data_IF_539430073512
#
_entry.id   IF_539430073512
#
_cell.length_a   1.000
_cell.length_b   1.000
_cell.length_c   1.000
_cell.angle_alpha   90.00
_cell.angle_beta   90.00
_cell.angle_gamma   90.00
#
_symmetry.space_group_name_H-M   'P 1'
#
loop_
_entity.id
_entity.type
_entity.pdbx_description
1 polymer ?
2 polymer ?
3 non-polymer ?
4 water ?
#
# COMPACT_ATOMS: atom_id res chain seq x y z
N UNK A 1 15.66 -22.33 -22.50
CA UNK A 1 15.88 -21.70 -23.84
C UNK A 1 16.61 -22.67 -24.77
N UNK A 2 17.61 -23.38 -24.23
CA UNK A 2 18.18 -24.51 -24.97
C UNK A 2 17.14 -25.62 -25.11
N UNK A 3 16.32 -25.82 -24.08
CA UNK A 3 15.20 -26.74 -24.17
C UNK A 3 14.13 -26.24 -25.14
N UNK A 4 14.10 -24.94 -25.41
CA UNK A 4 13.09 -24.34 -26.28
C UNK A 4 11.68 -24.67 -25.79
N UNK A 5 11.48 -24.60 -24.47
CA UNK A 5 10.17 -24.82 -23.89
C UNK A 5 9.37 -23.52 -23.90
N UNK A 6 8.06 -23.66 -23.75
CA UNK A 6 7.15 -22.52 -23.70
C UNK A 6 6.52 -22.49 -22.30
N UNK A 7 6.98 -21.54 -21.50
CA UNK A 7 6.42 -21.35 -20.15
C UNK A 7 5.07 -20.65 -20.28
N UNK A 8 4.08 -21.16 -19.56
CA UNK A 8 2.73 -20.61 -19.59
C UNK A 8 2.41 -19.92 -18.27
N UNK A 9 2.01 -18.66 -18.35
CA UNK A 9 1.48 -17.91 -17.22
C UNK A 9 -0.04 -17.89 -17.34
N UNK A 10 -0.73 -18.49 -16.37
CA UNK A 10 -2.18 -18.63 -16.41
C UNK A 10 -2.81 -17.92 -15.24
N UNK A 11 -3.95 -17.28 -15.50
CA UNK A 11 -4.78 -16.68 -14.46
C UNK A 11 -5.99 -17.57 -14.26
N UNK A 12 -6.34 -17.82 -13.00
CA UNK A 12 -7.41 -18.73 -12.67
C UNK A 12 -8.79 -18.09 -12.78
N UNK A 13 -9.77 -18.83 -12.28
CA UNK A 13 -11.17 -18.42 -12.30
C UNK A 13 -11.76 -18.53 -10.91
N UNK A 14 -12.76 -17.69 -10.63
CA UNK A 14 -13.43 -17.70 -9.33
C UNK A 14 -14.82 -17.14 -9.49
N UNK A 15 -15.74 -17.57 -8.63
CA UNK A 15 -17.10 -17.07 -8.60
C UNK A 15 -17.37 -16.38 -7.28
N UNK A 16 -18.19 -15.33 -7.32
CA UNK A 16 -18.54 -14.60 -6.12
C UNK A 16 -19.73 -13.72 -6.37
N UNK A 17 -20.43 -13.40 -5.28
CA UNK A 17 -21.59 -12.53 -5.35
C UNK A 17 -21.17 -11.07 -5.25
N UNK A 18 -22.04 -10.16 -5.66
CA UNK A 18 -21.72 -8.73 -5.52
C UNK A 18 -21.40 -8.40 -4.07
N UNK A 19 -20.31 -7.65 -3.87
CA UNK A 19 -19.86 -7.29 -2.55
C UNK A 19 -18.90 -8.26 -1.91
N UNK A 20 -18.74 -9.46 -2.46
CA UNK A 20 -17.83 -10.45 -1.90
C UNK A 20 -16.39 -10.13 -2.28
N UNK A 21 -15.47 -10.64 -1.46
CA UNK A 21 -14.05 -10.62 -1.77
C UNK A 21 -13.66 -12.01 -2.27
N UNK A 22 -12.99 -12.05 -3.42
CA UNK A 22 -12.69 -13.31 -4.09
C UNK A 22 -11.20 -13.40 -4.35
N UNK A 23 -10.68 -14.62 -4.29
CA UNK A 23 -9.27 -14.91 -4.50
C UNK A 23 -9.11 -15.76 -5.76
N UNK A 24 -8.22 -15.33 -6.65
CA UNK A 24 -7.94 -16.07 -7.88
C UNK A 24 -6.43 -16.26 -7.97
N UNK A 25 -5.96 -17.45 -8.37
CA UNK A 25 -4.51 -17.67 -8.44
C UNK A 25 -3.93 -17.34 -9.81
N UNK A 26 -2.63 -17.05 -9.79
CA UNK A 26 -1.83 -16.95 -11.00
C UNK A 26 -0.81 -18.09 -10.96
N UNK A 27 -0.78 -18.88 -12.02
CA UNK A 27 0.05 -20.08 -12.06
C UNK A 27 1.08 -19.99 -13.17
N UNK A 28 2.21 -20.65 -12.96
CA UNK A 28 3.23 -20.83 -13.98
C UNK A 28 3.37 -22.33 -14.22
N UNK A 29 3.48 -22.72 -15.49
CA UNK A 29 3.55 -24.13 -15.84
C UNK A 29 4.52 -24.33 -16.99
N UNK A 30 4.90 -25.59 -17.21
CA UNK A 30 5.87 -25.98 -18.22
C UNK A 30 7.23 -25.33 -17.97
N UNK A 31 7.56 -25.09 -16.71
CA UNK A 31 8.87 -24.56 -16.36
C UNK A 31 9.92 -25.64 -16.60
N UNK A 32 11.02 -25.26 -17.25
CA UNK A 32 12.14 -26.17 -17.46
C UNK A 32 13.44 -25.45 -17.09
N UNK A 33 13.75 -24.40 -17.83
CA UNK A 33 14.90 -23.57 -17.50
C UNK A 33 14.60 -22.78 -16.22
N UNK A 34 15.53 -22.71 -15.28
CA UNK A 34 15.31 -21.88 -14.09
C UNK A 34 14.98 -20.45 -14.48
N UNK A 35 13.85 -19.97 -13.99
CA UNK A 35 13.34 -18.64 -14.35
C UNK A 35 13.88 -17.62 -13.37
N UNK A 36 14.55 -16.59 -13.88
CA UNK A 36 15.04 -15.51 -13.06
C UNK A 36 14.27 -14.22 -13.22
N UNK A 37 13.38 -14.16 -14.22
CA UNK A 37 12.65 -12.93 -14.49
C UNK A 37 11.27 -13.26 -15.05
N UNK A 38 10.25 -12.59 -14.53
CA UNK A 38 8.90 -12.64 -15.08
C UNK A 38 8.31 -11.23 -15.04
N UNK A 39 7.82 -10.76 -16.19
CA UNK A 39 7.03 -9.54 -16.28
C UNK A 39 5.69 -9.89 -16.93
N UNK A 40 4.59 -9.51 -16.27
CA UNK A 40 3.27 -9.79 -16.80
C UNK A 40 2.30 -8.73 -16.34
N UNK A 41 1.33 -8.43 -17.20
CA UNK A 41 0.24 -7.52 -16.90
C UNK A 41 -1.07 -8.28 -16.95
N UNK A 42 -1.96 -7.99 -16.00
CA UNK A 42 -3.28 -8.61 -15.93
C UNK A 42 -4.32 -7.51 -15.98
N UNK A 43 -5.21 -7.57 -16.97
CA UNK A 43 -6.27 -6.60 -17.14
C UNK A 43 -7.55 -7.08 -16.48
N UNK A 44 -8.29 -6.16 -15.88
CA UNK A 44 -9.53 -6.48 -15.19
C UNK A 44 -10.50 -5.33 -15.34
N UNK A 45 -11.78 -5.65 -15.18
CA UNK A 45 -12.86 -4.66 -15.29
C UNK A 45 -12.90 -3.82 -14.02
N UNK A 46 -12.47 -2.56 -14.12
CA UNK A 46 -12.39 -1.70 -12.94
C UNK A 46 -13.76 -1.30 -12.44
N UNK A 47 -14.76 -1.22 -13.32
CA UNK A 47 -16.10 -0.85 -12.88
C UNK A 47 -16.74 -1.94 -12.03
N UNK A 48 -16.20 -3.15 -12.07
CA UNK A 48 -16.76 -4.28 -11.33
C UNK A 48 -15.90 -4.74 -10.17
N UNK A 49 -14.58 -4.55 -10.24
CA UNK A 49 -13.67 -5.13 -9.26
C UNK A 49 -12.65 -4.09 -8.81
N UNK A 50 -12.27 -4.18 -7.55
CA UNK A 50 -11.22 -3.35 -6.97
C UNK A 50 -10.14 -4.28 -6.43
N UNK A 51 -8.90 -4.06 -6.87
CA UNK A 51 -7.78 -4.84 -6.36
C UNK A 51 -7.61 -4.60 -4.87
N UNK A 52 -7.61 -5.66 -4.09
CA UNK A 52 -7.37 -5.58 -2.65
C UNK A 52 -5.97 -6.01 -2.26
N UNK A 53 -5.45 -7.08 -2.86
CA UNK A 53 -4.12 -7.58 -2.55
C UNK A 53 -3.61 -8.42 -3.71
N UNK A 54 -2.30 -8.39 -3.89
CA UNK A 54 -1.59 -9.22 -4.87
C UNK A 54 -0.37 -9.76 -4.13
N UNK A 55 -0.47 -11.00 -3.65
CA UNK A 55 0.56 -11.57 -2.79
C UNK A 55 1.24 -12.77 -3.46
N UNK A 56 2.52 -12.98 -3.22
CA UNK A 56 3.22 -14.12 -3.82
C UNK A 56 3.01 -15.40 -3.04
N UNK A 57 3.24 -16.52 -3.72
CA UNK A 57 3.33 -17.82 -3.08
C UNK A 57 4.78 -18.01 -2.65
N UNK A 58 5.04 -17.86 -1.35
CA UNK A 58 6.41 -17.88 -0.87
C UNK A 58 7.04 -19.26 -0.96
N UNK A 59 6.24 -20.32 -1.10
CA UNK A 59 6.81 -21.65 -1.35
C UNK A 59 7.34 -21.78 -2.77
N UNK A 60 7.25 -20.74 -3.58
CA UNK A 60 7.75 -20.71 -4.95
C UNK A 60 8.51 -19.43 -5.25
N UNK A 61 8.05 -18.29 -4.74
CA UNK A 61 8.70 -17.01 -4.93
C UNK A 61 9.52 -16.76 -3.66
N UNK A 62 10.83 -17.01 -3.76
CA UNK A 62 11.72 -16.89 -2.62
C UNK A 62 12.34 -15.49 -2.57
N UNK A 63 13.04 -15.21 -1.47
CA UNK A 63 13.77 -13.96 -1.28
C UNK A 63 12.86 -12.74 -1.43
N UNK A 64 11.60 -12.88 -1.02
CA UNK A 64 10.68 -11.74 -1.03
C UNK A 64 11.08 -10.68 -0.01
N UNK A 65 11.98 -11.00 0.93
CA UNK A 65 12.51 -10.00 1.85
C UNK A 65 13.37 -8.97 1.13
N UNK A 66 13.92 -9.31 -0.03
CA UNK A 66 14.74 -8.40 -0.82
C UNK A 66 14.01 -7.90 -2.07
N UNK A 67 12.69 -7.89 -2.05
CA UNK A 67 11.87 -7.29 -3.12
C UNK A 67 12.04 -8.05 -4.44
N UNK A 68 11.92 -9.38 -4.37
CA UNK A 68 11.91 -10.18 -5.59
C UNK A 68 10.56 -10.12 -6.30
N UNK A 69 9.50 -9.77 -5.58
CA UNK A 69 8.14 -9.75 -6.11
C UNK A 69 7.60 -8.33 -5.99
N UNK A 70 7.46 -7.65 -7.12
CA UNK A 70 7.01 -6.25 -7.16
C UNK A 70 5.63 -6.20 -7.81
N UNK A 71 4.72 -5.44 -7.21
CA UNK A 71 3.37 -5.27 -7.71
C UNK A 71 3.16 -3.80 -8.02
N UNK A 72 2.50 -3.52 -9.14
CA UNK A 72 2.14 -2.17 -9.53
C UNK A 72 0.67 -2.15 -9.93
N UNK A 73 -0.10 -1.27 -9.30
CA UNK A 73 -1.51 -1.09 -9.61
C UNK A 73 -1.81 0.37 -9.90
N UNK A 74 -0.80 1.13 -10.33
CA UNK A 74 -0.97 2.55 -10.60
C UNK A 74 -1.86 2.82 -11.80
N UNK A 75 -2.13 1.81 -12.64
CA UNK A 75 -2.96 1.99 -13.81
C UNK A 75 -4.35 1.42 -13.56
N UNK A 76 -5.42 2.16 -13.87
CA UNK A 76 -6.77 1.60 -13.66
C UNK A 76 -6.96 0.32 -14.47
N UNK A 77 -7.41 -0.73 -13.80
CA UNK A 77 -7.75 -1.96 -14.49
C UNK A 77 -6.57 -2.78 -14.95
N UNK A 78 -5.39 -2.57 -14.37
CA UNK A 78 -4.20 -3.32 -14.77
C UNK A 78 -3.35 -3.62 -13.54
N UNK A 79 -2.90 -4.86 -13.44
CA UNK A 79 -1.97 -5.30 -12.41
C UNK A 79 -0.69 -5.72 -13.11
N UNK A 80 0.43 -5.09 -12.73
CA UNK A 80 1.74 -5.44 -13.27
C UNK A 80 2.52 -6.20 -12.22
N UNK A 81 2.91 -7.43 -12.54
CA UNK A 81 3.67 -8.29 -11.64
C UNK A 81 5.07 -8.44 -12.22
N UNK A 82 6.08 -8.16 -11.41
CA UNK A 82 7.48 -8.34 -11.79
C UNK A 82 8.15 -9.25 -10.78
N UNK A 83 8.65 -10.39 -11.24
CA UNK A 83 9.49 -11.26 -10.42
C UNK A 83 10.93 -11.19 -10.94
N UNK A 84 11.87 -11.01 -10.01
CA UNK A 84 13.28 -11.02 -10.33
C UNK A 84 14.04 -11.70 -9.20
N UNK A 85 15.01 -12.54 -9.54
CA UNK A 85 15.90 -13.12 -8.54
C UNK A 85 16.97 -12.09 -8.21
N UNK A 86 16.94 -11.49 -7.01
CA UNK A 86 17.95 -10.47 -6.69
C UNK A 86 19.37 -10.99 -6.74
N UNK A 87 19.57 -12.29 -6.54
CA UNK A 87 20.90 -12.89 -6.53
C UNK A 87 21.34 -13.39 -7.89
N UNK A 88 20.42 -13.51 -8.85
CA UNK A 88 20.72 -14.00 -10.20
C UNK A 88 21.22 -15.44 -10.19
N UNK A 89 20.88 -16.22 -9.18
CA UNK A 89 21.40 -17.58 -9.08
C UNK A 89 20.66 -18.41 -8.03
N UNK A 90 20.44 -17.84 -6.86
CA UNK A 90 20.05 -18.63 -5.69
C UNK A 90 18.56 -18.87 -5.59
N UNK A 91 17.72 -18.00 -6.13
CA UNK A 91 16.28 -18.07 -5.94
C UNK A 91 15.55 -18.01 -7.28
N UNK A 92 15.77 -18.99 -8.15
CA UNK A 92 14.96 -19.09 -9.37
C UNK A 92 13.69 -19.88 -9.16
N UNK A 93 12.78 -19.73 -10.10
CA UNK A 93 11.59 -20.57 -10.18
C UNK A 93 11.91 -21.73 -11.11
N UNK A 94 11.87 -22.95 -10.58
CA UNK A 94 12.27 -24.14 -11.32
C UNK A 94 11.22 -25.24 -11.33
N UNK A 95 10.01 -24.97 -10.84
CA UNK A 95 8.94 -25.95 -10.80
C UNK A 95 7.62 -25.24 -11.10
N UNK A 96 6.63 -26.01 -11.54
CA UNK A 96 5.30 -25.46 -11.77
C UNK A 96 4.56 -25.29 -10.45
N UNK A 97 3.78 -24.22 -10.37
CA UNK A 97 3.02 -23.95 -9.16
C UNK A 97 2.36 -22.59 -9.25
N UNK A 98 1.81 -22.18 -8.11
CA UNK A 98 1.16 -20.87 -8.01
C UNK A 98 2.22 -19.81 -7.81
N UNK A 99 2.14 -18.75 -8.60
CA UNK A 99 3.07 -17.62 -8.49
C UNK A 99 2.56 -16.57 -7.51
N UNK A 100 1.28 -16.23 -7.58
CA UNK A 100 0.71 -15.19 -6.74
C UNK A 100 -0.79 -15.43 -6.58
N UNK A 101 -1.39 -14.66 -5.68
CA UNK A 101 -2.82 -14.69 -5.43
C UNK A 101 -3.37 -13.28 -5.59
N UNK A 102 -4.47 -13.16 -6.33
CA UNK A 102 -5.12 -11.88 -6.55
C UNK A 102 -6.41 -11.82 -5.76
N UNK A 103 -6.56 -10.79 -4.93
CA UNK A 103 -7.76 -10.56 -4.15
C UNK A 103 -8.52 -9.38 -4.75
N UNK A 104 -9.75 -9.63 -5.17
CA UNK A 104 -10.61 -8.59 -5.74
C UNK A 104 -11.82 -8.37 -4.84
N UNK A 105 -12.29 -7.12 -4.82
CA UNK A 105 -13.55 -6.77 -4.15
C UNK A 105 -14.57 -6.49 -5.25
N UNK A 106 -15.64 -7.27 -5.26
CA UNK A 106 -16.66 -7.13 -6.30
C UNK A 106 -17.58 -5.99 -5.92
N UNK A 107 -17.74 -5.04 -6.83
CA UNK A 107 -18.64 -3.92 -6.61
C UNK A 107 -20.03 -4.43 -6.24
N UNK A 108 -20.64 -3.82 -5.24
CA UNK A 108 -21.94 -4.29 -4.77
C UNK A 108 -23.00 -4.19 -5.85
N UNK A 109 -22.87 -3.22 -6.76
CA UNK A 109 -23.79 -3.06 -7.89
C UNK A 109 -23.20 -3.64 -9.17
N UNK A 110 -22.51 -4.76 -9.06
CA UNK A 110 -21.95 -5.44 -10.23
C UNK A 110 -22.99 -6.38 -10.83
N UNK A 111 -22.95 -6.50 -12.15
CA UNK A 111 -23.89 -7.33 -12.88
C UNK A 111 -23.39 -8.77 -12.95
N UNK A 112 -24.34 -9.70 -12.95
CA UNK A 112 -24.00 -11.12 -13.02
C UNK A 112 -23.40 -11.45 -14.38
N UNK A 113 -22.42 -12.36 -14.38
CA UNK A 113 -21.81 -12.82 -15.60
C UNK A 113 -20.29 -12.77 -15.54
N UNK A 114 -19.68 -13.34 -16.57
CA UNK A 114 -18.24 -13.45 -16.62
C UNK A 114 -17.59 -12.11 -16.94
N UNK A 115 -16.40 -11.92 -16.37
CA UNK A 115 -15.57 -10.75 -16.64
C UNK A 115 -14.14 -11.23 -16.74
N UNK A 116 -13.56 -11.19 -17.94
CA UNK A 116 -12.28 -11.80 -18.20
C UNK A 116 -11.16 -11.14 -17.40
N UNK A 117 -10.17 -11.95 -17.01
CA UNK A 117 -8.90 -11.48 -16.48
C UNK A 117 -7.84 -11.82 -17.52
N UNK A 118 -7.36 -10.80 -18.22
CA UNK A 118 -6.58 -10.99 -19.44
C UNK A 118 -5.10 -10.72 -19.19
N UNK A 119 -4.26 -11.67 -19.60
CA UNK A 119 -2.82 -11.50 -19.56
C UNK A 119 -2.39 -10.88 -20.89
N UNK A 120 -1.80 -9.69 -20.82
CA UNK A 120 -1.34 -9.02 -22.03
C UNK A 120 -0.25 -9.87 -22.68
N UNK A 121 -0.50 -10.42 -23.87
CA UNK A 121 0.50 -11.31 -24.48
C UNK A 121 1.69 -10.57 -25.09
N UNK A 122 1.55 -9.27 -25.37
CA UNK A 122 2.62 -8.51 -26.00
C UNK A 122 3.64 -8.00 -25.00
N UNK A 123 3.29 -7.93 -23.72
CA UNK A 123 4.18 -7.46 -22.67
C UNK A 123 4.72 -8.58 -21.80
N UNK A 124 4.28 -9.82 -22.03
CA UNK A 124 4.70 -10.95 -21.20
C UNK A 124 6.18 -11.24 -21.45
N UNK A 125 6.96 -11.24 -20.37
CA UNK A 125 8.39 -11.52 -20.46
C UNK A 125 8.74 -12.62 -19.47
N UNK A 126 9.55 -13.57 -19.92
CA UNK A 126 10.09 -14.63 -19.07
C UNK A 126 11.51 -14.90 -19.54
N UNK A 127 12.45 -14.90 -18.59
CA UNK A 127 13.86 -15.03 -18.94
C UNK A 127 14.58 -15.84 -17.86
N UNK A 128 15.76 -16.33 -18.21
CA UNK A 128 16.56 -17.18 -17.34
C UNK A 128 17.44 -16.29 -16.44
N UNK A 129 18.34 -16.91 -15.68
CA UNK A 129 19.08 -16.17 -14.67
C UNK A 129 20.02 -15.13 -15.26
N UNK A 130 20.37 -15.26 -16.53
CA UNK A 130 21.18 -14.25 -17.21
C UNK A 130 20.36 -13.39 -18.17
N UNK A 131 19.04 -13.32 -17.96
CA UNK A 131 18.17 -12.43 -18.72
C UNK A 131 18.15 -12.80 -20.20
N UNK A 132 17.98 -14.08 -20.48
CA UNK A 132 17.84 -14.58 -21.85
C UNK A 132 16.41 -15.08 -22.04
N UNK A 133 15.79 -14.66 -23.13
CA UNK A 133 14.38 -14.97 -23.39
C UNK A 133 14.09 -16.45 -23.21
N UNK A 134 13.01 -16.74 -22.50
CA UNK A 134 12.36 -18.05 -22.51
C UNK A 134 11.01 -17.86 -23.19
N UNK A 135 10.70 -18.73 -24.16
CA UNK A 135 9.44 -18.61 -24.88
C UNK A 135 8.27 -18.66 -23.90
N UNK A 136 7.33 -17.73 -24.06
CA UNK A 136 6.23 -17.55 -23.12
C UNK A 136 4.91 -17.78 -23.81
N UNK A 137 3.87 -17.95 -22.99
CA UNK A 137 2.51 -18.15 -23.47
C UNK A 137 1.55 -17.71 -22.39
N UNK A 138 0.49 -17.00 -22.79
CA UNK A 138 -0.49 -16.45 -21.86
C UNK A 138 -1.77 -17.29 -21.88
N UNK A 139 -2.39 -17.40 -20.71
CA UNK A 139 -3.68 -18.07 -20.57
C UNK A 139 -4.53 -17.23 -19.63
N UNK A 140 -5.72 -16.84 -20.10
CA UNK A 140 -6.56 -15.90 -19.39
C UNK A 140 -7.43 -16.60 -18.35
N UNK A 141 -7.84 -15.82 -17.35
CA UNK A 141 -8.82 -16.26 -16.37
C UNK A 141 -10.06 -15.40 -16.42
N UNK A 142 -10.84 -15.39 -15.35
CA UNK A 142 -12.05 -14.57 -15.31
C UNK A 142 -12.63 -14.61 -13.90
N UNK A 143 -13.60 -13.73 -13.66
CA UNK A 143 -14.40 -13.73 -12.44
C UNK A 143 -15.87 -13.82 -12.87
N UNK A 144 -16.57 -14.83 -12.36
CA UNK A 144 -17.99 -15.01 -12.61
C UNK A 144 -18.77 -14.40 -11.47
N UNK A 145 -19.51 -13.33 -11.75
CA UNK A 145 -20.38 -12.71 -10.75
C UNK A 145 -21.73 -13.44 -10.78
N UNK A 146 -22.14 -13.95 -9.62
CA UNK A 146 -23.39 -14.67 -9.51
C UNK A 146 -24.50 -13.72 -9.05
N UNK A 147 -25.72 -14.04 -9.46
CA UNK A 147 -26.88 -13.24 -9.11
C UNK A 147 -28.12 -14.07 -8.80
N UNK B 1 23.08 15.26 -18.70
CA UNK B 1 24.55 15.04 -18.75
C UNK B 1 24.95 13.85 -17.88
N UNK B 2 23.99 12.95 -17.63
CA UNK B 2 24.25 11.70 -16.92
C UNK B 2 24.64 10.65 -17.95
N UNK B 3 25.92 10.27 -17.98
CA UNK B 3 26.45 9.36 -18.99
C UNK B 3 26.82 8.00 -18.42
N UNK B 4 26.28 7.64 -17.25
CA UNK B 4 26.60 6.37 -16.62
C UNK B 4 25.34 5.50 -16.65
N UNK B 5 25.45 4.35 -17.29
CA UNK B 5 24.29 3.48 -17.51
C UNK B 5 23.86 2.86 -16.19
N UNK B 6 22.61 3.10 -15.80
CA UNK B 6 22.08 2.57 -14.56
C UNK B 6 22.25 3.46 -13.35
N UNK B 7 22.82 4.65 -13.51
CA UNK B 7 23.01 5.59 -12.41
C UNK B 7 21.74 6.42 -12.25
N UNK B 8 20.75 5.83 -11.58
CA UNK B 8 19.44 6.49 -11.46
C UNK B 8 19.51 7.71 -10.55
N UNK B 9 20.33 7.69 -9.51
CA UNK B 9 20.47 8.83 -8.62
C UNK B 9 21.53 9.82 -9.08
N UNK B 10 22.22 9.52 -10.19
CA UNK B 10 23.20 10.43 -10.78
C UNK B 10 24.27 10.84 -9.77
N UNK B 11 24.84 9.84 -9.10
CA UNK B 11 25.91 10.07 -8.14
C UNK B 11 27.27 9.59 -8.63
N UNK B 12 27.35 9.05 -9.85
CA UNK B 12 28.60 8.66 -10.44
C UNK B 12 28.90 7.17 -10.39
N UNK B 13 28.17 6.40 -9.60
CA UNK B 13 28.42 4.98 -9.44
C UNK B 13 27.11 4.21 -9.62
N UNK B 14 27.25 2.90 -9.81
CA UNK B 14 26.13 1.99 -10.01
C UNK B 14 26.20 0.94 -8.92
N UNK B 15 25.26 1.02 -7.97
CA UNK B 15 25.29 0.12 -6.82
C UNK B 15 23.84 -0.15 -6.39
N UNK B 16 23.68 -0.67 -5.18
CA UNK B 16 22.36 -1.04 -4.67
C UNK B 16 21.42 0.13 -4.46
N UNK B 17 21.96 1.34 -4.29
CA UNK B 17 21.09 2.50 -4.15
C UNK B 17 20.30 2.76 -5.43
N UNK B 18 20.91 2.50 -6.58
CA UNK B 18 20.18 2.59 -7.84
C UNK B 18 19.18 1.45 -7.99
N UNK B 19 19.52 0.27 -7.47
CA UNK B 19 18.57 -0.84 -7.46
C UNK B 19 17.35 -0.47 -6.63
N UNK B 20 17.55 0.18 -5.49
CA UNK B 20 16.44 0.58 -4.64
C UNK B 20 15.49 1.49 -5.40
N UNK B 21 16.04 2.48 -6.11
CA UNK B 21 15.21 3.41 -6.86
C UNK B 21 14.41 2.69 -7.94
N UNK B 22 15.08 1.83 -8.71
CA UNK B 22 14.39 1.08 -9.76
C UNK B 22 13.24 0.27 -9.17
N UNK B 23 13.51 -0.45 -8.07
CA UNK B 23 12.46 -1.24 -7.43
C UNK B 23 11.30 -0.35 -7.00
N UNK B 24 11.60 0.76 -6.32
CA UNK B 24 10.56 1.64 -5.83
C UNK B 24 9.78 2.26 -6.99
N UNK B 25 10.47 2.59 -8.08
CA UNK B 25 9.79 3.17 -9.24
C UNK B 25 8.87 2.14 -9.91
N UNK B 26 9.33 0.90 -10.03
CA UNK B 26 8.52 -0.14 -10.66
C UNK B 26 7.26 -0.44 -9.85
N UNK B 27 7.30 -0.24 -8.53
CA UNK B 27 6.13 -0.41 -7.69
C UNK B 27 5.17 0.78 -7.74
N UNK B 28 5.51 1.82 -8.50
CA UNK B 28 4.66 2.99 -8.60
C UNK B 28 4.85 4.01 -7.51
N UNK B 29 5.91 3.91 -6.72
CA UNK B 29 6.18 4.88 -5.68
C UNK B 29 6.86 6.11 -6.27
N UNK B 30 6.67 7.25 -5.62
CA UNK B 30 7.33 8.48 -6.00
C UNK B 30 8.74 8.46 -5.43
N UNK B 31 9.74 8.41 -6.29
CA UNK B 31 11.14 8.30 -5.89
C UNK B 31 11.77 9.68 -6.00
N UNK B 32 12.11 10.27 -4.86
CA UNK B 32 12.74 11.58 -4.87
C UNK B 32 14.19 11.46 -5.30
N UNK B 33 14.64 12.43 -6.10
CA UNK B 33 16.01 12.43 -6.58
C UNK B 33 16.29 11.47 -7.72
N UNK B 34 15.27 10.87 -8.29
CA UNK B 34 15.48 9.89 -9.36
C UNK B 34 15.68 10.62 -10.68
N UNK B 35 16.54 10.07 -11.53
CA UNK B 35 16.74 10.56 -12.89
C UNK B 35 15.91 9.68 -13.83
N UNK B 36 14.71 10.15 -14.16
CA UNK B 36 13.84 9.39 -15.04
C UNK B 36 14.49 9.04 -16.36
N UNK B 37 15.46 9.85 -16.80
CA UNK B 37 16.12 9.62 -18.08
C UNK B 37 17.02 8.38 -18.08
N UNK B 38 17.32 7.81 -16.90
CA UNK B 38 18.23 6.69 -16.80
C UNK B 38 17.52 5.36 -16.57
N UNK B 39 16.19 5.34 -16.64
CA UNK B 39 15.45 4.13 -16.29
C UNK B 39 15.53 3.07 -17.39
N UNK B 40 15.47 3.48 -18.65
CA UNK B 40 15.48 2.54 -19.77
C UNK B 40 16.92 2.11 -20.03
N UNK B 41 17.34 1.05 -19.35
CA UNK B 41 18.74 0.65 -19.37
C UNK B 41 19.08 -0.12 -20.64
N UNK B 42 18.16 -0.94 -21.12
CA UNK B 42 18.40 -1.75 -22.32
C UNK B 42 17.90 -1.07 -23.60
N UNK B 43 17.48 0.19 -23.52
CA UNK B 43 17.09 0.95 -24.69
C UNK B 43 16.10 0.23 -25.58
N UNK B 44 15.01 -0.26 -25.00
CA UNK B 44 13.94 -0.90 -25.76
C UNK B 44 12.65 -0.09 -25.74
N UNK B 45 12.66 1.11 -25.15
CA UNK B 45 11.52 2.00 -25.18
C UNK B 45 10.60 1.91 -23.98
N UNK B 46 10.77 0.92 -23.12
CA UNK B 46 9.92 0.74 -21.96
C UNK B 46 10.76 0.63 -20.70
N UNK B 47 10.12 0.90 -19.56
CA UNK B 47 10.73 0.75 -18.25
C UNK B 47 9.97 -0.36 -17.53
N UNK B 48 10.60 -1.52 -17.37
CA UNK B 48 9.94 -2.66 -16.78
C UNK B 48 10.99 -3.51 -16.05
N UNK B 49 10.57 -4.71 -15.63
CA UNK B 49 11.43 -5.58 -14.85
C UNK B 49 12.72 -5.98 -15.52
N UNK B 50 12.77 -5.90 -16.86
CA UNK B 50 14.00 -6.25 -17.55
C UNK B 50 15.07 -5.18 -17.43
N UNK B 51 14.68 -3.94 -17.14
CA UNK B 51 15.66 -2.91 -16.80
C UNK B 51 16.23 -3.14 -15.41
N UNK B 52 15.38 -3.56 -14.47
CA UNK B 52 15.86 -3.97 -13.15
C UNK B 52 16.78 -5.17 -13.26
N UNK B 53 16.41 -6.15 -14.09
CA UNK B 53 17.27 -7.31 -14.30
C UNK B 53 18.63 -6.90 -14.81
N UNK B 54 18.66 -5.99 -15.80
CA UNK B 54 19.92 -5.52 -16.34
C UNK B 54 20.72 -4.77 -15.29
N UNK B 55 20.03 -3.97 -14.46
CA UNK B 55 20.72 -3.18 -13.45
C UNK B 55 21.37 -4.09 -12.40
N UNK B 56 20.66 -5.13 -11.95
CA UNK B 56 21.23 -6.06 -10.99
C UNK B 56 22.44 -6.76 -11.59
N UNK B 57 22.39 -7.04 -12.90
CA UNK B 57 23.53 -7.66 -13.56
C UNK B 57 24.74 -6.73 -13.55
N UNK B 58 24.53 -5.47 -13.92
CA UNK B 58 25.66 -4.54 -13.99
C UNK B 58 26.38 -4.44 -12.66
N UNK B 59 25.63 -4.42 -11.55
CA UNK B 59 26.25 -4.30 -10.23
C UNK B 59 27.08 -5.55 -9.92
N UNK B 60 26.53 -6.73 -10.17
CA UNK B 60 27.25 -7.96 -9.88
C UNK B 60 28.50 -8.10 -10.75
N UNK B 61 28.49 -7.52 -11.95
CA UNK B 61 29.65 -7.59 -12.84
C UNK B 61 30.68 -6.51 -12.54
N UNK B 62 30.37 -5.56 -11.67
CA UNK B 62 31.31 -4.49 -11.34
C UNK B 62 32.51 -5.08 -10.59
N UNK C 5 -8.07 25.69 26.31
CA UNK C 5 -7.65 26.26 25.04
C UNK C 5 -6.81 25.25 24.25
N UNK C 6 -6.01 24.46 24.96
CA UNK C 6 -5.09 23.50 24.35
C UNK C 6 -5.53 22.10 24.72
N UNK C 7 -6.01 21.34 23.75
CA UNK C 7 -6.32 19.94 23.96
C UNK C 7 -5.04 19.12 23.87
N UNK C 8 -5.06 17.94 24.51
CA UNK C 8 -3.87 17.12 24.67
C UNK C 8 -4.15 15.71 24.17
N UNK C 9 -3.28 15.21 23.30
CA UNK C 9 -3.31 13.81 22.85
C UNK C 9 -2.09 13.12 23.45
N UNK C 10 -2.32 12.16 24.34
CA UNK C 10 -1.26 11.44 25.02
C UNK C 10 -1.43 9.93 24.82
N UNK C 11 -0.32 9.25 24.60
CA UNK C 11 -0.30 7.79 24.48
C UNK C 11 0.07 7.21 25.84
N UNK C 12 -0.64 6.16 26.24
CA UNK C 12 -0.50 5.61 27.57
C UNK C 12 0.78 4.83 27.77
N UNK C 13 0.92 4.31 28.99
CA UNK C 13 2.06 3.50 29.38
C UNK C 13 1.54 2.16 29.90
N UNK C 14 2.11 1.07 29.39
CA UNK C 14 1.68 -0.27 29.75
C UNK C 14 2.91 -1.15 29.90
N UNK C 15 2.74 -2.23 30.67
CA UNK C 15 3.78 -3.23 30.85
C UNK C 15 3.26 -4.58 30.39
N UNK C 16 4.17 -5.40 29.88
CA UNK C 16 3.82 -6.74 29.44
C UNK C 16 5.06 -7.61 29.35
N UNK C 17 4.83 -8.91 29.35
CA UNK C 17 5.91 -9.87 29.20
C UNK C 17 6.09 -10.23 27.72
N UNK C 18 7.28 -10.69 27.35
CA UNK C 18 7.50 -11.09 25.95
C UNK C 18 6.53 -12.21 25.54
N UNK C 19 5.82 -11.98 24.43
CA UNK C 19 4.84 -12.91 23.93
C UNK C 19 3.41 -12.54 24.26
N UNK C 20 3.19 -11.64 25.22
CA UNK C 20 1.86 -11.20 25.57
C UNK C 20 1.38 -10.12 24.62
N UNK C 21 0.07 -9.89 24.62
CA UNK C 21 -0.54 -8.79 23.89
C UNK C 21 -0.98 -7.73 24.89
N UNK C 22 -0.67 -6.48 24.60
CA UNK C 22 -0.93 -5.37 25.51
C UNK C 22 -1.77 -4.32 24.81
N UNK C 23 -2.52 -3.57 25.60
CA UNK C 23 -3.40 -2.51 25.11
C UNK C 23 -2.87 -1.18 25.61
N UNK C 24 -2.62 -0.25 24.68
CA UNK C 24 -2.09 1.06 25.01
C UNK C 24 -3.20 2.08 24.76
N UNK C 25 -3.71 2.76 25.79
CA UNK C 25 -4.75 3.75 25.55
C UNK C 25 -4.19 5.02 24.93
N UNK C 26 -4.93 5.56 23.96
CA UNK C 26 -4.71 6.91 23.45
C UNK C 26 -5.81 7.78 24.02
N UNK C 27 -5.41 8.82 24.76
CA UNK C 27 -6.34 9.66 25.49
C UNK C 27 -6.36 11.07 24.91
N UNK C 28 -7.51 11.73 25.05
CA UNK C 28 -7.66 13.14 24.70
C UNK C 28 -8.25 13.84 25.91
N UNK C 29 -7.73 15.04 26.21
CA UNK C 29 -8.10 15.74 27.43
C UNK C 29 -8.15 17.25 27.17
N UNK C 30 -8.78 17.95 28.11
CA UNK C 30 -8.93 19.41 28.04
C UNK C 30 -9.69 19.83 26.78
N UNK C 31 -10.70 19.06 26.42
CA UNK C 31 -11.53 19.38 25.27
C UNK C 31 -12.43 20.57 25.64
N UNK C 32 -12.24 21.68 24.94
CA UNK C 32 -13.09 22.85 25.13
C UNK C 32 -14.11 22.93 24.00
N UNK C 33 -13.69 23.42 22.83
CA UNK C 33 -14.57 23.49 21.68
C UNK C 33 -14.69 22.11 21.03
N UNK C 34 -15.86 21.75 20.53
CA UNK C 34 -16.02 20.42 19.91
C UNK C 34 -14.96 20.17 18.83
N UNK C 35 -14.45 18.94 18.81
CA UNK C 35 -13.39 18.54 17.88
C UNK C 35 -14.02 17.80 16.71
N UNK C 36 -13.73 18.26 15.50
CA UNK C 36 -14.24 17.61 14.31
C UNK C 36 -13.20 16.81 13.57
N UNK C 37 -11.93 17.14 13.80
CA UNK C 37 -10.83 16.52 13.06
C UNK C 37 -9.65 16.26 13.99
N UNK C 38 -9.07 15.08 13.85
CA UNK C 38 -7.84 14.72 14.57
C UNK C 38 -6.96 13.91 13.61
N UNK C 39 -5.72 14.35 13.44
CA UNK C 39 -4.71 13.57 12.75
C UNK C 39 -3.52 13.39 13.69
N UNK C 40 -3.09 12.16 13.89
CA UNK C 40 -1.91 11.91 14.72
C UNK C 40 -1.25 10.61 14.26
N UNK C 41 0.08 10.60 14.33
CA UNK C 41 0.89 9.43 14.00
C UNK C 41 1.58 8.94 15.26
N UNK C 42 1.69 7.62 15.38
CA UNK C 42 2.36 6.99 16.52
C UNK C 42 3.39 6.04 15.96
N UNK C 43 4.66 6.30 16.27
CA UNK C 43 5.77 5.48 15.78
C UNK C 43 6.21 4.52 16.88
N UNK C 44 6.52 3.28 16.48
CA UNK C 44 6.92 2.25 17.42
C UNK C 44 7.99 1.38 16.79
N UNK C 45 8.66 0.59 17.64
CA UNK C 45 9.73 -0.30 17.21
C UNK C 45 9.10 -1.63 16.77
N UNK C 46 9.16 -1.91 15.47
CA UNK C 46 8.51 -3.08 14.91
C UNK C 46 9.26 -4.38 15.21
N UNK C 47 10.51 -4.31 15.66
CA UNK C 47 11.24 -5.53 15.99
C UNK C 47 10.82 -6.09 17.34
N UNK C 48 10.15 -5.29 18.18
CA UNK C 48 9.65 -5.74 19.47
C UNK C 48 8.14 -5.89 19.53
N UNK C 49 7.39 -5.14 18.71
CA UNK C 49 5.95 -5.13 18.77
C UNK C 49 5.35 -5.26 17.38
N UNK C 50 4.22 -5.96 17.29
CA UNK C 50 3.46 -6.09 16.07
C UNK C 50 2.03 -5.66 16.35
N UNK C 51 1.49 -4.81 15.48
CA UNK C 51 0.16 -4.26 15.71
C UNK C 51 -0.89 -5.33 15.46
N UNK C 52 -1.80 -5.48 16.43
CA UNK C 52 -2.93 -6.40 16.30
C UNK C 52 -4.22 -5.67 15.95
N UNK C 53 -4.46 -4.51 16.58
CA UNK C 53 -5.70 -3.76 16.38
C UNK C 53 -5.50 -2.33 16.86
N UNK C 54 -6.18 -1.40 16.20
CA UNK C 54 -6.23 0.00 16.61
C UNK C 54 -7.70 0.40 16.57
N UNK C 55 -8.41 0.17 17.67
CA UNK C 55 -9.85 0.33 17.71
C UNK C 55 -10.24 1.61 18.46
N UNK C 56 -11.28 2.30 18.01
CA UNK C 56 -11.74 3.49 18.74
C UNK C 56 -12.61 3.11 19.94
N UNK C 57 -12.64 4.02 20.91
CA UNK C 57 -13.60 3.93 22.01
C UNK C 57 -14.92 4.50 21.50
N UNK C 58 -15.88 3.60 21.21
CA UNK C 58 -17.14 4.04 20.61
C UNK C 58 -17.98 4.87 21.57
N UNK C 59 -17.76 4.73 22.88
CA UNK C 59 -18.45 5.59 23.83
C UNK C 59 -18.13 7.06 23.59
N UNK C 60 -17.02 7.36 22.93
CA UNK C 60 -16.59 8.72 22.65
C UNK C 60 -16.56 9.03 21.15
N UNK C 61 -16.03 8.12 20.35
CA UNK C 61 -15.95 8.32 18.90
C UNK C 61 -17.23 7.73 18.28
N UNK C 62 -18.07 8.61 17.75
CA UNK C 62 -19.35 8.20 17.20
C UNK C 62 -19.27 8.07 15.69
N UNK C 63 -20.22 7.32 15.13
CA UNK C 63 -20.39 7.17 13.68
C UNK C 63 -19.20 6.45 13.04
N UNK C 64 -18.64 5.47 13.75
CA UNK C 64 -17.47 4.76 13.24
C UNK C 64 -17.83 3.82 12.09
N UNK C 65 -19.08 3.38 11.98
CA UNK C 65 -19.46 2.56 10.84
C UNK C 65 -19.58 3.37 9.55
N UNK C 66 -19.51 4.70 9.63
CA UNK C 66 -19.50 5.56 8.45
C UNK C 66 -18.12 6.21 8.25
N UNK C 67 -17.07 5.53 8.71
CA UNK C 67 -15.69 5.91 8.42
C UNK C 67 -15.29 7.20 9.13
N UNK C 68 -15.75 7.38 10.37
CA UNK C 68 -15.31 8.51 11.17
C UNK C 68 -13.94 8.30 11.79
N UNK C 69 -13.46 7.06 11.83
CA UNK C 69 -12.19 6.71 12.47
C UNK C 69 -11.43 5.82 11.51
N UNK C 70 -10.39 6.37 10.89
CA UNK C 70 -9.61 5.70 9.86
C UNK C 70 -8.19 5.55 10.36
N UNK C 71 -7.67 4.32 10.30
CA UNK C 71 -6.34 4.00 10.82
C UNK C 71 -5.51 3.40 9.68
N UNK C 72 -4.24 3.78 9.63
CA UNK C 72 -3.28 3.25 8.68
C UNK C 72 -2.25 2.44 9.46
N UNK C 73 -2.34 1.12 9.35
CA UNK C 73 -1.37 0.21 9.96
C UNK C 73 -0.72 -0.67 8.90
N UNK C 74 -0.63 -0.17 7.67
CA UNK C 74 -0.08 -0.97 6.59
C UNK C 74 1.42 -1.14 6.73
N UNK C 75 2.13 -0.08 7.12
CA UNK C 75 3.59 -0.10 7.18
C UNK C 75 4.04 -0.42 8.59
N UNK C 76 4.80 -1.50 8.81
CA UNK C 76 5.26 -1.79 10.17
C UNK C 76 6.08 -0.65 10.74
N UNK C 77 5.83 -0.34 12.01
CA UNK C 77 6.55 0.70 12.72
C UNK C 77 5.86 2.04 12.78
N UNK C 78 4.67 2.18 12.20
CA UNK C 78 3.97 3.46 12.22
C UNK C 78 2.47 3.25 12.20
N UNK C 79 1.77 4.05 13.00
CA UNK C 79 0.31 4.03 13.07
C UNK C 79 -0.19 5.45 12.82
N UNK C 80 -1.09 5.60 11.86
CA UNK C 80 -1.74 6.88 11.59
C UNK C 80 -3.21 6.77 11.92
N UNK C 81 -3.70 7.72 12.73
CA UNK C 81 -5.11 7.78 13.10
C UNK C 81 -5.71 9.03 12.48
N UNK C 82 -6.87 8.87 11.85
CA UNK C 82 -7.59 9.99 11.25
C UNK C 82 -9.02 9.93 11.76
N UNK C 83 -9.40 10.89 12.60
CA UNK C 83 -10.78 11.05 13.02
C UNK C 83 -11.40 12.23 12.28
N UNK C 84 -12.58 12.00 11.71
CA UNK C 84 -13.33 13.06 11.07
C UNK C 84 -14.81 12.85 11.36
N UNK C 85 -15.57 13.94 11.28
CA UNK C 85 -17.02 13.88 11.41
C UNK C 85 -17.62 13.84 10.02
N UNK C 86 -18.03 12.67 9.51
CA UNK C 86 -18.55 12.62 8.13
C UNK C 86 -19.70 13.59 7.88
N UNK C 87 -20.46 13.94 8.91
CA UNK C 87 -21.57 14.89 8.76
C UNK C 87 -21.14 16.33 9.01
N UNK C 88 -19.95 16.54 9.55
CA UNK C 88 -19.44 17.89 9.81
C UNK C 88 -20.36 18.69 10.73
N UNK C 89 -21.01 18.01 11.68
CA UNK C 89 -21.91 18.71 12.59
C UNK C 89 -22.43 17.80 13.71
N UNK C 90 -22.78 16.56 13.38
CA UNK C 90 -23.54 15.73 14.31
C UNK C 90 -22.68 14.92 15.27
N UNK C 91 -21.51 14.43 14.83
CA UNK C 91 -20.71 13.49 15.61
C UNK C 91 -19.32 14.05 15.94
N UNK C 92 -19.25 15.20 16.61
CA UNK C 92 -17.96 15.69 17.10
C UNK C 92 -17.62 15.12 18.46
N UNK C 93 -16.33 15.19 18.79
CA UNK C 93 -15.86 14.82 20.12
C UNK C 93 -15.84 16.08 20.97
N UNK C 94 -16.64 16.08 22.05
CA UNK C 94 -16.83 17.26 22.87
C UNK C 94 -16.43 17.06 24.33
N UNK C 95 -15.93 15.88 24.71
CA UNK C 95 -15.57 15.59 26.09
C UNK C 95 -14.23 14.86 26.12
N UNK C 96 -13.56 14.94 27.26
CA UNK C 96 -12.34 14.19 27.47
C UNK C 96 -12.64 12.70 27.59
N UNK C 97 -11.62 11.89 27.42
CA UNK C 97 -11.76 10.45 27.56
C UNK C 97 -10.81 9.74 26.63
N UNK C 98 -10.88 8.40 26.68
CA UNK C 98 -10.03 7.57 25.84
C UNK C 98 -10.50 7.69 24.40
N UNK C 99 -9.55 7.88 23.48
CA UNK C 99 -9.85 8.00 22.06
C UNK C 99 -9.78 6.66 21.35
N UNK C 100 -8.76 5.85 21.66
CA UNK C 100 -8.56 4.57 20.99
C UNK C 100 -7.59 3.73 21.81
N UNK C 101 -7.57 2.44 21.50
CA UNK C 101 -6.68 1.48 22.14
C UNK C 101 -5.75 0.89 21.08
N UNK C 102 -4.45 0.88 21.38
CA UNK C 102 -3.45 0.26 20.51
C UNK C 102 -3.14 -1.12 21.06
N UNK C 103 -3.51 -2.16 20.31
CA UNK C 103 -3.29 -3.54 20.72
C UNK C 103 -2.00 -4.02 20.06
N UNK C 104 -0.94 -4.14 20.87
CA UNK C 104 0.36 -4.60 20.40
C UNK C 104 0.61 -6.04 20.86
N UNK C 105 1.37 -6.77 20.05
CA UNK C 105 1.83 -8.12 20.39
C UNK C 105 3.33 -8.04 20.58
N UNK C 106 3.78 -8.31 21.80
CA UNK C 106 5.20 -8.23 22.12
C UNK C 106 5.91 -9.48 21.57
N UNK C 107 6.94 -9.27 20.77
CA UNK C 107 7.71 -10.38 20.22
C UNK C 107 8.19 -11.29 21.34
N UNK C 108 8.29 -12.58 21.04
CA UNK C 108 8.73 -13.55 22.04
C UNK C 108 10.19 -13.33 22.42
N UNK C 109 11.00 -12.82 21.51
CA UNK C 109 12.42 -12.58 21.75
C UNK C 109 12.70 -11.14 22.20
N UNK C 110 11.67 -10.38 22.53
CA UNK C 110 11.86 -8.98 22.90
C UNK C 110 12.72 -8.88 24.16
N UNK C 111 13.71 -8.00 24.11
CA UNK C 111 14.54 -7.74 25.28
C UNK C 111 13.82 -6.83 26.26
N UNK C 112 14.10 -7.03 27.54
CA UNK C 112 13.46 -6.23 28.58
C UNK C 112 13.91 -4.78 28.49
N UNK C 113 13.06 -3.88 28.94
CA UNK C 113 13.34 -2.47 28.95
C UNK C 113 12.21 -1.66 28.35
N UNK C 114 12.28 -0.35 28.58
CA UNK C 114 11.28 0.57 28.07
C UNK C 114 11.48 0.79 26.58
N UNK C 115 10.38 0.89 25.85
CA UNK C 115 10.39 1.17 24.42
C UNK C 115 9.36 2.27 24.16
N UNK C 116 9.78 3.31 23.45
CA UNK C 116 8.98 4.51 23.33
C UNK C 116 7.99 4.43 22.18
N UNK C 117 6.83 5.07 22.37
CA UNK C 117 5.82 5.26 21.34
C UNK C 117 5.80 6.75 21.01
N UNK C 118 6.38 7.11 19.88
CA UNK C 118 6.62 8.51 19.55
C UNK C 118 5.45 9.08 18.77
N UNK C 119 4.94 10.22 19.24
CA UNK C 119 3.89 10.95 18.55
C UNK C 119 4.54 12.12 17.83
N UNK C 120 4.34 12.19 16.51
CA UNK C 120 4.96 13.24 15.69
C UNK C 120 4.21 14.55 15.88
N UNK C 121 4.83 15.58 16.47
CA UNK C 121 4.15 16.86 16.64
C UNK C 121 4.01 17.66 15.36
N UNK C 122 4.69 17.26 14.28
CA UNK C 122 4.61 18.00 13.02
C UNK C 122 3.39 17.59 12.21
N UNK C 123 2.90 16.36 12.39
CA UNK C 123 1.71 15.88 11.70
C UNK C 123 0.48 15.86 12.59
N UNK C 124 0.61 16.23 13.85
CA UNK C 124 -0.53 16.28 14.76
C UNK C 124 -1.45 17.43 14.36
N UNK C 125 -2.72 17.12 14.11
CA UNK C 125 -3.71 18.10 13.71
C UNK C 125 -4.93 17.94 14.60
N UNK C 126 -5.46 19.05 15.10
CA UNK C 126 -6.72 19.07 15.82
C UNK C 126 -7.45 20.36 15.46
N UNK C 127 -8.65 20.22 14.91
CA UNK C 127 -9.45 21.37 14.51
C UNK C 127 -10.89 21.13 14.93
N UNK C 128 -11.65 22.23 15.00
CA UNK C 128 -13.05 22.15 15.40
C UNK C 128 -13.90 21.72 14.21
N UNK C 129 -15.16 22.16 14.17
CA UNK C 129 -16.10 21.70 13.15
C UNK C 129 -16.06 22.51 11.88
N UNK C 130 -15.47 23.71 11.90
CA UNK C 130 -15.30 24.53 10.72
C UNK C 130 -13.85 24.54 10.23
N UNK C 131 -13.12 23.47 10.53
CA UNK C 131 -11.72 23.33 10.10
C UNK C 131 -10.87 24.47 10.63
N UNK C 132 -11.10 24.86 11.88
CA UNK C 132 -10.29 25.86 12.56
C UNK C 132 -9.32 25.17 13.51
N UNK C 133 -8.05 25.59 13.45
CA UNK C 133 -7.03 24.97 14.27
C UNK C 133 -7.35 25.12 15.76
N UNK C 134 -7.12 24.04 16.50
CA UNK C 134 -7.20 24.05 17.96
C UNK C 134 -5.80 23.80 18.49
N UNK C 135 -5.39 24.60 19.48
CA UNK C 135 -4.10 24.39 20.13
C UNK C 135 -3.97 22.94 20.56
N UNK C 136 -2.83 22.34 20.25
CA UNK C 136 -2.60 20.93 20.51
C UNK C 136 -1.23 20.72 21.14
N UNK C 137 -1.06 19.57 21.79
CA UNK C 137 0.21 19.19 22.40
C UNK C 137 0.19 17.68 22.57
N UNK C 138 1.27 17.02 22.14
CA UNK C 138 1.33 15.57 22.15
C UNK C 138 2.24 15.07 23.26
N UNK C 139 2.01 13.82 23.66
CA UNK C 139 2.77 13.18 24.72
C UNK C 139 3.05 11.74 24.31
N UNK C 140 4.33 11.41 24.19
CA UNK C 140 4.71 10.04 23.83
C UNK C 140 4.29 9.07 24.92
N UNK C 141 4.01 7.83 24.49
CA UNK C 141 3.79 6.73 25.40
C UNK C 141 5.00 5.84 25.50
N UNK C 142 4.80 4.66 26.08
CA UNK C 142 5.89 3.69 26.14
C UNK C 142 5.33 2.35 26.56
N UNK C 143 5.97 1.29 26.06
CA UNK C 143 5.72 -0.08 26.48
C UNK C 143 6.94 -0.55 27.25
N UNK C 144 6.72 -1.11 28.44
CA UNK C 144 7.79 -1.70 29.24
C UNK C 144 7.73 -3.21 29.09
N UNK C 145 8.84 -3.80 28.64
CA UNK C 145 8.95 -5.24 28.46
C UNK C 145 9.66 -5.81 29.68
N UNK C 146 9.01 -6.76 30.35
CA UNK C 146 9.56 -7.35 31.56
C UNK C 146 10.37 -8.60 31.20
N UNK C 147 10.87 -9.28 32.23
CA UNK C 147 11.68 -10.47 32.04
C UNK C 147 10.99 -11.54 31.22
N UNK D 2 -7.38 17.00 -17.40
CA UNK D 2 -7.19 18.17 -16.50
C UNK D 2 -7.18 17.74 -15.04
N UNK D 3 -6.34 18.37 -14.24
CA UNK D 3 -6.23 18.06 -12.83
C UNK D 3 -7.21 18.91 -12.03
N UNK D 4 -8.06 18.26 -11.25
CA UNK D 4 -9.01 18.93 -10.37
C UNK D 4 -8.74 18.46 -8.95
N UNK D 5 -8.53 19.40 -8.04
CA UNK D 5 -8.29 19.06 -6.66
C UNK D 5 -9.52 18.37 -6.07
N UNK D 6 -9.32 17.18 -5.52
CA UNK D 6 -10.40 16.36 -5.02
C UNK D 6 -10.87 15.28 -5.98
N UNK D 7 -10.51 15.38 -7.26
CA UNK D 7 -10.89 14.41 -8.27
C UNK D 7 -9.82 13.31 -8.32
N UNK D 8 -9.87 12.43 -7.31
CA UNK D 8 -8.83 11.43 -7.13
C UNK D 8 -8.83 10.40 -8.26
N UNK D 9 -10.01 9.95 -8.68
CA UNK D 9 -10.10 8.97 -9.76
C UNK D 9 -9.99 9.61 -11.14
N UNK D 10 -9.88 10.93 -11.21
CA UNK D 10 -9.77 11.68 -12.47
C UNK D 10 -10.83 11.22 -13.47
N UNK D 11 -12.09 11.52 -13.12
CA UNK D 11 -13.21 11.34 -14.03
C UNK D 11 -13.88 12.66 -14.38
N UNK D 12 -13.31 13.78 -13.96
CA UNK D 12 -13.81 15.10 -14.29
C UNK D 12 -14.69 15.74 -13.24
N UNK D 13 -15.07 14.99 -12.20
CA UNK D 13 -16.03 15.47 -11.22
C UNK D 13 -15.55 15.05 -9.83
N UNK D 14 -15.95 15.84 -8.83
CA UNK D 14 -15.62 15.58 -7.43
C UNK D 14 -16.90 15.18 -6.73
N UNK D 15 -17.04 13.90 -6.41
CA UNK D 15 -18.25 13.39 -5.77
C UNK D 15 -17.86 12.32 -4.76
N UNK D 16 -18.80 11.44 -4.43
CA UNK D 16 -18.59 10.49 -3.36
C UNK D 16 -17.56 9.43 -3.67
N UNK D 17 -17.39 9.08 -4.94
CA UNK D 17 -16.40 8.07 -5.30
C UNK D 17 -14.98 8.53 -4.99
N UNK D 18 -14.74 9.84 -5.03
CA UNK D 18 -13.44 10.37 -4.62
C UNK D 18 -13.26 10.25 -3.11
N UNK D 19 -14.31 10.55 -2.35
CA UNK D 19 -14.26 10.36 -0.90
C UNK D 19 -13.86 8.93 -0.57
N UNK D 20 -14.41 7.97 -1.31
CA UNK D 20 -14.04 6.57 -1.11
C UNK D 20 -12.54 6.39 -1.27
N UNK D 21 -11.98 6.92 -2.36
CA UNK D 21 -10.55 6.75 -2.61
C UNK D 21 -9.73 7.48 -1.55
N UNK D 22 -10.10 8.71 -1.22
CA UNK D 22 -9.40 9.44 -0.17
C UNK D 22 -9.36 8.61 1.11
N UNK D 23 -10.50 8.03 1.50
CA UNK D 23 -10.54 7.22 2.70
C UNK D 23 -9.68 5.97 2.55
N UNK D 24 -9.73 5.32 1.39
CA UNK D 24 -8.85 4.17 1.13
C UNK D 24 -7.39 4.59 1.22
N UNK D 25 -7.06 5.78 0.73
CA UNK D 25 -5.67 6.24 0.75
C UNK D 25 -5.19 6.49 2.17
N UNK D 26 -6.02 7.13 3.00
CA UNK D 26 -5.63 7.40 4.38
C UNK D 26 -5.57 6.14 5.24
N UNK D 27 -6.06 5.01 4.73
CA UNK D 27 -5.99 3.74 5.44
C UNK D 27 -4.84 2.87 4.97
N UNK D 28 -3.97 3.39 4.10
CA UNK D 28 -2.88 2.60 3.57
C UNK D 28 -3.30 1.47 2.67
N UNK D 29 -4.51 1.52 2.12
CA UNK D 29 -5.00 0.47 1.25
C UNK D 29 -4.45 0.64 -0.16
N UNK D 30 -4.58 -0.41 -0.96
CA UNK D 30 -4.22 -0.34 -2.37
C UNK D 30 -5.17 0.61 -3.10
N UNK D 31 -4.60 1.58 -3.79
CA UNK D 31 -5.35 2.52 -4.61
C UNK D 31 -4.94 2.34 -6.06
N UNK D 32 -5.93 2.30 -6.95
CA UNK D 32 -5.70 2.04 -8.36
C UNK D 32 -6.02 3.27 -9.19
N UNK D 33 -5.06 3.69 -10.01
CA UNK D 33 -5.27 4.83 -10.90
C UNK D 33 -5.63 6.12 -10.19
N UNK D 34 -5.02 6.37 -9.05
CA UNK D 34 -5.27 7.61 -8.31
C UNK D 34 -4.46 8.73 -8.93
N UNK D 35 -5.01 9.95 -8.87
CA UNK D 35 -4.34 11.15 -9.38
C UNK D 35 -3.66 11.83 -8.19
N UNK D 36 -2.36 11.57 -8.02
CA UNK D 36 -1.66 12.10 -6.86
C UNK D 36 -1.69 13.63 -6.83
N UNK D 37 -1.79 14.28 -7.99
CA UNK D 37 -1.88 15.73 -8.04
C UNK D 37 -3.20 16.27 -7.51
N UNK D 38 -4.19 15.41 -7.27
CA UNK D 38 -5.48 15.82 -6.75
C UNK D 38 -5.63 15.55 -5.25
N UNK D 39 -4.62 14.96 -4.61
CA UNK D 39 -4.74 14.58 -3.21
C UNK D 39 -4.67 15.77 -2.28
N UNK D 40 -3.70 16.66 -2.50
CA UNK D 40 -3.49 17.82 -1.62
C UNK D 40 -4.53 18.89 -1.97
N UNK D 41 -5.74 18.70 -1.44
CA UNK D 41 -6.87 19.55 -1.81
C UNK D 41 -6.68 20.98 -1.31
N UNK D 42 -6.04 21.15 -0.15
CA UNK D 42 -5.81 22.48 0.40
C UNK D 42 -4.41 23.01 0.09
N UNK D 43 -3.61 22.26 -0.67
CA UNK D 43 -2.30 22.73 -1.10
C UNK D 43 -1.40 23.19 0.01
N UNK D 44 -1.49 22.54 1.17
CA UNK D 44 -0.65 22.91 2.32
C UNK D 44 0.62 22.09 2.41
N UNK D 45 0.81 21.10 1.53
CA UNK D 45 2.02 20.31 1.49
C UNK D 45 1.92 18.92 2.07
N UNK D 46 0.76 18.54 2.59
CA UNK D 46 0.58 17.22 3.18
C UNK D 46 -0.77 16.66 2.77
N UNK D 47 -0.88 15.34 2.80
CA UNK D 47 -2.13 14.64 2.53
C UNK D 47 -2.55 13.95 3.82
N UNK D 48 -3.60 14.46 4.46
CA UNK D 48 -4.03 13.99 5.76
C UNK D 48 -5.53 14.17 5.88
N UNK D 49 -6.07 13.84 7.06
CA UNK D 49 -7.49 13.95 7.30
C UNK D 49 -8.07 15.33 7.01
N UNK D 50 -7.23 16.36 7.01
CA UNK D 50 -7.72 17.70 6.73
C UNK D 50 -8.20 17.80 5.29
N UNK D 51 -7.51 17.13 4.36
CA UNK D 51 -7.96 17.08 2.98
C UNK D 51 -9.27 16.29 2.87
N UNK D 52 -9.39 15.19 3.62
CA UNK D 52 -10.63 14.44 3.65
C UNK D 52 -11.77 15.34 4.10
N UNK D 53 -11.54 16.16 5.13
CA UNK D 53 -12.55 17.08 5.62
C UNK D 53 -13.04 17.99 4.49
N UNK D 54 -12.12 18.67 3.82
CA UNK D 54 -12.51 19.59 2.75
C UNK D 54 -13.13 18.84 1.58
N UNK D 55 -12.68 17.61 1.32
CA UNK D 55 -13.31 16.82 0.28
C UNK D 55 -14.77 16.53 0.64
N UNK D 56 -15.02 16.22 1.91
CA UNK D 56 -16.39 15.99 2.35
C UNK D 56 -17.20 17.28 2.26
N UNK D 57 -16.62 18.40 2.70
CA UNK D 57 -17.32 19.68 2.61
C UNK D 57 -17.58 20.05 1.17
N UNK D 58 -16.64 19.78 0.27
CA UNK D 58 -16.82 20.09 -1.14
C UNK D 58 -17.97 19.28 -1.74
N UNK D 59 -18.06 17.99 -1.39
CA UNK D 59 -19.04 17.11 -2.01
C UNK D 59 -20.44 17.40 -1.48
N UNK D 60 -20.56 17.68 -0.19
CA UNK D 60 -21.89 17.89 0.39
C UNK D 60 -22.52 19.20 -0.06
N UNK D 61 -21.80 20.04 -0.81
CA UNK D 61 -22.31 21.34 -1.23
C UNK D 61 -22.24 21.52 -2.75
N UNK D 62 -22.38 20.44 -3.50
CA UNK D 62 -22.45 20.54 -4.96
C UNK D 62 -23.48 19.57 -5.55
X LIG E 1 24.18 5.69 -8.59
X LIG F 1 13.76 -1.00 -21.12
X LIG G 1 -13.81 11.99 -9.36
X LIG H 1 -3.33 18.89 2.38
#
# INVERSE_FOLDING_TARGET
SVKNETVKLSVGTVSGNPGDTVKVPVTISQVSTPVGLICMDISYDASKFTVKDVLPNTDLVKDTDNYSFIVNTSTPGKISITFTDPTLANYPISVDGILAYLDFIINSNATAGDSALTVDPATLIVADENDKDIKDAASNGKITVTGSAP
SNTILGDLNDDGVVNGDDIVMMRQYLAGKTVSGIDKNALDINGDGAVNGRDLMELIKKVSNN
SVKNETVKLSVGTVSGNPGDTVKVPVTISQVSTPVGLICMDISYDASKFTVKDVLPNTDLVKDTDNYSFIVNTSTPGKISITFTDPTLANYPISVDGILAYLDFIINSNATAGDSALTVDPATLIVADENDKDIKDAASNGKITVTGSAP
SNTILGDLNDDGVVNGDDIVMMRQYLAGKTVSGIDKNALDINGDGAVNGRDLMELIKKVSNN
CA CA
CA CA
CA CA
CA CA
#
